data_IF_803423158158
#
_entry.id   IF_803423158158
#
_cell.length_a   1.000
_cell.length_b   1.000
_cell.length_c   1.000
_cell.angle_alpha   90.00
_cell.angle_beta   90.00
_cell.angle_gamma   90.00
#
_symmetry.space_group_name_H-M   'P 1'
#
loop_
_entity.id
_entity.type
_entity.pdbx_description
1 polymer ?
#
# COMPACT_ATOMS: atom_id res chain seq x y z
N UNK A 1 21.08 54.41 24.49
CA UNK A 1 20.14 54.96 24.36
C UNK A 1 19.31 54.75 22.86
N UNK A 2 20.16 55.57 21.89
CA UNK A 2 19.36 55.73 20.23
C UNK A 2 19.89 53.97 19.73
N UNK A 3 21.26 53.61 20.01
CA UNK A 3 22.21 52.60 19.61
C UNK A 3 21.23 51.35 20.07
N UNK A 4 20.91 51.17 21.53
CA UNK A 4 19.83 50.26 21.89
C UNK A 4 18.24 50.68 21.41
N UNK A 5 17.89 51.39 20.95
CA UNK A 5 16.54 51.46 20.70
C UNK A 5 16.10 51.01 18.89
N UNK A 6 17.49 51.20 18.03
CA UNK A 6 17.18 50.86 16.57
C UNK A 6 17.80 48.76 17.10
N UNK A 7 18.81 48.43 17.80
CA UNK A 7 18.93 47.03 18.15
C UNK A 7 17.67 46.74 18.27
N UNK A 8 16.62 47.17 19.30
CA UNK A 8 15.48 46.17 19.59
C UNK A 8 14.70 46.62 18.75
N UNK A 9 14.50 47.67 17.73
CA UNK A 9 13.99 47.59 16.81
C UNK A 9 14.16 46.49 15.45
N UNK A 10 15.50 46.44 15.00
CA UNK A 10 16.12 45.36 13.92
C UNK A 10 16.01 44.13 14.64
N UNK A 11 16.21 43.63 15.61
CA UNK A 11 15.84 42.41 16.48
C UNK A 11 14.15 42.23 16.36
N UNK A 12 13.38 42.88 16.97
CA UNK A 12 11.87 42.86 16.32
C UNK A 12 11.24 42.50 14.89
N UNK A 13 11.51 42.93 14.00
CA UNK A 13 11.94 43.40 12.70
C UNK A 13 12.27 41.85 12.08
N UNK A 14 13.31 41.12 12.84
CA UNK A 14 14.22 39.96 12.19
C UNK A 14 13.24 39.01 12.83
N UNK A 15 12.65 39.31 14.01
CA UNK A 15 11.80 38.08 14.74
C UNK A 15 10.80 38.07 14.10
N UNK A 16 9.91 39.39 13.68
CA UNK A 16 8.83 39.34 13.24
C UNK A 16 9.12 38.34 11.39
N UNK A 17 10.25 38.70 10.81
CA UNK A 17 10.95 38.18 9.34
C UNK A 17 10.71 36.55 9.48
N UNK A 18 11.17 36.22 10.63
CA UNK A 18 11.59 34.81 10.95
C UNK A 18 10.27 34.20 11.54
N UNK A 19 9.12 34.80 11.55
CA UNK A 19 7.91 33.98 11.99
C UNK A 19 7.18 33.87 11.12
N UNK A 20 7.51 35.00 9.78
CA UNK A 20 6.44 35.26 8.70
C UNK A 20 7.17 34.27 7.67
N UNK A 21 8.14 34.57 7.51
CA UNK A 21 8.31 33.61 6.19
C UNK A 21 8.23 32.23 6.00
N UNK A 22 8.67 31.34 7.57
CA UNK A 22 7.85 29.92 7.33
C UNK A 22 6.21 29.63 6.67
N UNK A 23 5.89 31.14 7.26
CA UNK A 23 4.31 31.00 6.60
C UNK A 23 3.97 30.61 5.50
N UNK A 24 4.40 31.14 4.43
CA UNK A 24 4.53 30.87 2.94
C UNK A 24 4.90 30.56 2.60
N UNK A 25 6.05 29.33 3.16
CA UNK A 25 6.52 28.29 2.50
C UNK A 25 5.55 27.12 2.21
N UNK A 26 4.39 26.88 2.62
CA UNK A 26 3.50 25.60 2.03
C UNK A 26 2.47 26.13 1.19
N UNK A 27 2.81 27.84 0.78
CA UNK A 27 2.61 28.41 -0.72
C UNK A 27 3.41 27.55 -1.96
N UNK A 28 4.63 27.36 -1.32
CA UNK A 28 5.95 27.57 -2.27
C UNK A 28 6.32 25.89 -2.73
N UNK A 29 5.83 25.00 -1.90
CA UNK A 29 5.55 23.48 -1.60
C UNK A 29 4.99 23.02 -3.14
N UNK A 30 6.17 22.17 -3.74
CA UNK A 30 5.44 22.04 -4.92
C UNK A 30 5.88 20.35 -4.71
N UNK A 31 4.62 19.36 -4.75
CA UNK A 31 4.52 17.86 -5.21
C UNK A 31 5.01 18.05 -6.87
N UNK A 32 5.88 17.14 -7.31
CA UNK A 32 5.39 16.52 -8.65
C UNK A 32 5.72 14.93 -8.84
N UNK A 33 5.07 14.23 -9.83
CA UNK A 33 5.14 12.78 -10.00
C UNK A 33 7.03 12.71 -10.62
N UNK A 34 7.40 11.64 -10.17
CA UNK A 34 8.81 11.33 -11.04
C UNK A 34 8.33 9.67 -11.47
N UNK A 35 9.23 9.76 -12.49
CA UNK A 35 8.81 8.38 -13.40
C UNK A 35 10.12 8.16 -13.57
N UNK A 36 10.73 6.94 -12.80
CA UNK A 36 12.30 6.75 -13.23
C UNK A 36 12.11 6.12 -14.25
N UNK A 37 13.51 5.81 -14.90
CA UNK A 37 13.53 5.58 -16.22
C UNK A 37 14.55 4.04 -15.81
N UNK A 38 15.17 3.30 -16.78
CA UNK A 38 16.10 2.32 -16.82
C UNK A 38 15.53 1.36 -16.10
N UNK A 39 13.92 0.60 -15.93
CA UNK A 39 13.86 -0.34 -15.24
C UNK A 39 14.22 -1.80 -15.94
N UNK A 40 15.29 -2.53 -15.95
CA UNK A 40 15.36 -3.84 -16.78
C UNK A 40 14.23 -5.02 -16.13
N UNK A 41 13.22 -6.06 -17.09
CA UNK A 41 12.87 -6.65 -16.72
C UNK A 41 12.89 -7.93 -17.23
N UNK A 42 13.28 -9.06 -16.63
CA UNK A 42 14.04 -10.71 -17.50
C UNK A 42 12.52 -11.42 -17.17
N UNK A 43 11.99 -12.26 -17.72
CA UNK A 43 11.20 -12.96 -17.71
C UNK A 43 11.37 -14.95 -18.05
N UNK A 44 11.30 -15.72 -17.49
CA UNK A 44 11.42 -17.08 -17.89
C UNK A 44 9.82 -17.88 -17.78
N UNK A 45 9.42 -18.71 -18.09
CA UNK A 45 8.22 -18.48 -18.20
C UNK A 45 8.28 -20.21 -18.86
N UNK A 46 6.90 -21.42 -18.15
CA UNK A 46 7.13 -22.80 -19.06
C UNK A 46 5.77 -23.27 -19.11
N UNK A 47 4.97 -23.59 -19.58
CA UNK A 47 3.51 -24.68 -19.70
C UNK A 47 3.70 -26.41 -19.42
N UNK A 48 3.31 -26.83 -19.35
CA UNK A 48 3.11 -28.63 -19.79
C UNK A 48 2.09 -28.64 -19.07
N UNK A 49 1.28 -29.46 -19.73
CA UNK A 49 0.27 -30.97 -19.28
C UNK A 49 0.80 -32.40 -18.84
N UNK A 50 0.61 -32.27 -17.34
CA UNK A 50 0.67 -34.06 -16.61
C UNK A 50 -0.45 -34.89 -17.90
N UNK A 51 0.00 -34.98 -18.25
CA UNK A 51 -0.44 -36.34 -19.44
C UNK A 51 -2.07 -36.60 -18.99
N UNK A 52 -2.23 -38.27 -19.14
CA UNK A 52 -3.14 -38.31 -18.51
C UNK A 52 -4.07 -38.39 -17.13
N UNK A 53 -3.09 -37.30 -16.53
CA UNK A 53 -4.09 -36.56 -15.31
C UNK A 53 -5.38 -35.42 -15.51
N UNK A 54 -5.30 -34.83 -16.94
CA UNK A 54 -6.03 -34.04 -17.13
C UNK A 54 -5.88 -32.27 -16.14
N UNK A 55 -4.07 -32.56 -15.66
CA UNK A 55 -3.81 -31.34 -14.44
C UNK A 55 -2.96 -30.27 -16.14
N UNK A 56 -2.91 -29.00 -16.14
CA UNK A 56 -2.18 -28.11 -16.90
C UNK A 56 -1.24 -27.43 -15.72
N UNK A 57 -0.09 -26.88 -15.64
CA UNK A 57 0.60 -26.72 -15.00
C UNK A 57 1.27 -25.39 -15.60
N UNK A 58 1.13 -24.50 -15.00
CA UNK A 58 2.02 -23.10 -15.57
C UNK A 58 3.07 -22.51 -14.71
N UNK A 59 4.49 -22.10 -15.02
CA UNK A 59 4.78 -20.99 -13.95
C UNK A 59 5.30 -20.28 -14.48
N UNK A 60 5.82 -18.80 -14.01
CA UNK A 60 6.38 -17.47 -14.40
C UNK A 60 7.46 -17.10 -13.60
N UNK A 61 8.85 -16.82 -13.52
CA UNK A 61 9.50 -15.81 -12.94
C UNK A 61 9.82 -14.72 -13.38
N UNK A 62 9.68 -13.54 -12.53
CA UNK A 62 9.90 -12.63 -13.38
C UNK A 62 11.28 -11.81 -12.17
N UNK A 63 11.81 -11.46 -12.78
CA UNK A 63 13.28 -10.38 -12.27
C UNK A 63 13.11 -8.86 -12.57
N UNK A 64 12.66 -7.78 -12.03
CA UNK A 64 13.17 -6.37 -12.02
C UNK A 64 14.61 -5.98 -11.48
N UNK A 65 15.55 -5.73 -12.44
CA UNK A 65 16.52 -4.86 -11.86
C UNK A 65 16.36 -3.37 -11.66
N UNK A 66 16.72 -2.66 -10.54
CA UNK A 66 16.69 -0.78 -10.69
C UNK A 66 14.93 -0.66 -10.54
N UNK A 67 14.28 -1.44 -9.83
CA UNK A 67 12.85 -0.82 -9.54
C UNK A 67 12.50 -0.05 -8.68
N UNK A 68 12.10 1.21 -9.13
CA UNK A 68 11.61 2.41 -7.84
C UNK A 68 10.73 1.77 -6.97
N UNK A 69 10.92 1.20 -5.91
CA UNK A 69 10.14 1.05 -4.75
C UNK A 69 10.08 2.42 -3.61
N UNK A 70 8.57 2.85 -3.53
CA UNK A 70 8.71 4.13 -2.97
C UNK A 70 8.67 4.36 -1.44
N UNK A 71 9.41 5.18 -0.66
CA UNK A 71 9.21 5.55 0.34
C UNK A 71 7.77 6.22 0.91
N UNK A 72 7.30 5.86 2.49
CA UNK A 72 6.48 6.21 2.73
C UNK A 72 6.23 7.57 2.40
N UNK A 73 4.80 7.88 2.27
CA UNK A 73 4.84 9.13 1.51
C UNK A 73 4.28 9.95 2.89
N UNK A 74 3.92 9.56 3.75
CA UNK A 74 4.08 10.27 4.89
C UNK A 74 5.57 10.98 5.54
N UNK A 75 5.94 10.25 5.20
CA UNK A 75 8.22 10.59 5.59
C UNK A 75 8.56 11.59 4.72
N UNK A 76 7.54 11.54 3.09
CA UNK A 76 8.00 12.45 2.61
C UNK A 76 7.11 13.56 2.02
N UNK A 77 6.34 13.80 2.76
CA UNK A 77 4.87 14.79 3.43
C UNK A 77 5.42 15.46 4.60
N UNK A 78 6.21 14.91 5.88
CA UNK A 78 6.93 15.66 6.69
C UNK A 78 7.97 16.25 6.75
N UNK A 79 8.84 15.35 5.68
CA UNK A 79 10.43 15.76 5.39
C UNK A 79 10.06 17.19 4.35
N UNK A 80 8.85 16.88 3.72
CA UNK A 80 8.64 18.47 2.69
C UNK A 80 8.25 19.20 3.97
N UNK A 81 7.87 19.29 4.60
CA UNK A 81 7.51 20.46 5.55
C UNK A 81 8.38 20.96 6.92
N UNK A 82 9.66 20.14 6.96
CA UNK A 82 10.89 20.38 7.76
C UNK A 82 10.89 22.14 7.44
N UNK A 83 11.11 23.02 6.42
CA UNK A 83 11.93 24.01 6.12
C UNK A 83 10.90 24.92 7.09
N UNK A 84 9.48 24.76 6.74
CA UNK A 84 8.69 25.69 7.18
C UNK A 84 8.42 25.76 8.91
N UNK A 85 8.50 24.23 9.38
CA UNK A 85 8.63 23.44 10.91
C UNK A 85 9.41 22.58 11.45
N UNK A 86 10.61 23.62 11.75
CA UNK A 86 11.86 23.10 12.41
C UNK A 86 11.49 22.33 13.36
N UNK A 87 10.71 22.12 14.25
CA UNK A 87 10.77 21.27 15.07
C UNK A 87 10.39 19.51 14.89
N UNK A 88 10.09 19.58 13.44
CA UNK A 88 10.04 18.31 12.71
C UNK A 88 11.00 17.65 12.32
N UNK A 89 12.02 18.43 12.24
CA UNK A 89 13.57 18.11 11.61
C UNK A 89 14.09 18.17 12.95
N UNK A 90 13.93 18.42 14.29
CA UNK A 90 15.04 18.60 15.11
C UNK A 90 13.53 18.64 16.78
N UNK A 91 13.20 17.20 17.20
CA UNK A 91 12.23 17.30 18.12
C UNK A 91 12.48 18.21 19.48
N UNK A 92 14.25 17.56 19.36
CA UNK A 92 15.11 18.20 20.62
C UNK A 92 14.71 19.91 21.13
N UNK A 93 14.12 20.66 19.92
CA UNK A 93 13.84 21.72 19.88
C UNK A 93 12.25 22.18 20.79
N UNK A 94 11.39 21.00 20.52
CA UNK A 94 10.12 21.15 20.97
C UNK A 94 10.15 21.99 22.54
N UNK A 95 9.47 23.00 22.99
CA UNK A 95 9.05 23.19 24.41
C UNK A 95 8.25 22.23 25.31
N UNK A 96 9.05 22.20 26.57
CA UNK A 96 8.73 21.39 27.38
C UNK A 96 7.84 21.33 27.64
N UNK A 97 6.81 20.09 27.89
CA UNK A 97 5.68 20.14 28.45
C UNK A 97 5.50 18.74 28.80
N UNK A 98 5.02 18.89 30.42
CA UNK A 98 5.25 17.56 31.19
C UNK A 98 3.48 17.07 30.90
N UNK A 99 4.15 16.09 30.01
CA UNK A 99 2.78 15.60 29.71
C UNK A 99 1.75 14.78 30.25
N UNK A 100 2.79 13.92 31.50
CA UNK A 100 2.81 13.31 32.18
C UNK A 100 1.97 13.54 33.64
N UNK A 101 2.31 14.53 34.19
CA UNK A 101 2.38 15.28 35.87
C UNK A 101 3.52 14.42 36.61
N UNK A 102 4.75 14.01 36.09
CA UNK A 102 5.52 13.67 36.69
C UNK A 102 6.94 14.56 37.04
N UNK A 103 6.97 15.61 36.86
CA UNK A 103 7.89 16.64 36.54
C UNK A 103 9.30 16.81 35.70
N UNK A 104 9.12 15.62 35.41
CA UNK A 104 10.33 15.33 33.99
C UNK A 104 9.57 15.69 32.60
N UNK A 105 10.74 16.58 32.22
CA UNK A 105 10.37 16.96 30.79
C UNK A 105 10.92 16.01 29.88
N UNK A 106 9.48 15.53 29.18
CA UNK A 106 9.01 14.31 28.42
C UNK A 106 9.49 14.92 26.80
N UNK A 107 9.86 16.28 26.44
CA UNK A 107 9.92 16.82 25.14
C UNK A 107 11.05 17.77 25.30
N UNK A 108 12.21 18.01 24.65
CA UNK A 108 13.03 19.05 25.00
C UNK A 108 14.37 18.15 25.87
N UNK A 109 14.64 17.31 25.87
CA UNK A 109 15.78 16.66 26.69
C UNK A 109 16.80 16.68 25.71
N UNK A 110 18.07 17.11 25.78
CA UNK A 110 19.16 17.53 25.23
C UNK A 110 19.90 15.93 24.16
N UNK A 111 19.29 14.48 24.75
CA UNK A 111 19.27 13.20 23.92
C UNK A 111 18.24 13.14 22.73
N UNK A 112 17.50 13.92 22.44
CA UNK A 112 16.49 14.13 21.62
C UNK A 112 16.69 15.14 20.43
N UNK A 113 17.83 15.71 20.17
CA UNK A 113 17.92 17.15 19.35
C UNK A 113 19.24 16.01 18.30
N UNK A 114 18.81 16.89 17.01
CA UNK A 114 18.88 16.00 15.65
C UNK A 114 18.71 15.02 15.46
N UNK A 115 17.31 14.14 16.41
CA UNK A 115 16.49 13.42 16.06
C UNK A 115 14.79 13.86 15.00
N UNK A 116 14.69 13.32 13.96
CA UNK A 116 13.71 14.07 13.43
C UNK A 116 12.32 12.89 13.34
N UNK A 117 11.14 13.61 13.08
CA UNK A 117 9.89 12.83 13.17
C UNK A 117 9.69 11.85 11.96
N UNK A 118 11.19 12.64 10.82
CA UNK A 118 10.84 11.58 9.75
C UNK A 118 12.26 10.64 9.69
N UNK A 119 12.38 9.95 8.93
CA UNK A 119 13.32 8.52 8.59
C UNK A 119 14.50 9.45 7.63
N UNK A 120 14.32 10.32 6.60
CA UNK A 120 14.55 11.18 6.29
C UNK A 120 15.63 11.86 6.50
N UNK A 121 15.18 12.57 7.77
CA UNK A 121 16.85 13.50 8.11
C UNK A 121 15.68 14.72 7.74
N UNK A 122 17.02 15.42 8.13
CA UNK A 122 16.36 17.22 7.64
C UNK A 122 16.57 17.71 5.87
N UNK A 123 15.60 18.16 6.28
CA UNK A 123 15.35 18.43 4.95
C UNK A 123 15.40 20.87 5.05
N UNK A 124 15.94 21.37 3.87
CA UNK A 124 16.17 22.73 3.76
C UNK A 124 15.41 23.39 2.35
N UNK A 125 14.69 24.43 2.84
CA UNK A 125 14.47 25.37 1.65
C UNK A 125 15.16 24.77 0.46
N UNK A 126 14.18 24.64 -0.84
CA UNK A 126 14.46 24.58 -2.06
C UNK A 126 15.06 22.99 -2.50
N UNK A 127 15.48 21.84 -1.50
CA UNK A 127 15.39 20.79 -1.43
C UNK A 127 14.79 19.48 -2.15
N UNK A 128 15.09 18.92 -3.03
CA UNK A 128 14.46 17.35 -3.82
C UNK A 128 14.72 16.75 -2.34
N UNK A 129 13.36 16.28 -2.06
CA UNK A 129 13.16 14.97 -1.12
C UNK A 129 12.82 13.81 -2.14
N UNK A 130 13.66 12.82 -1.53
CA UNK A 130 13.53 11.77 -2.82
C UNK A 130 12.68 10.55 -2.41
N UNK A 131 11.66 10.69 -3.23
CA UNK A 131 10.44 9.79 -2.77
C UNK A 131 10.86 7.92 -3.01
N UNK A 132 12.06 7.48 -3.46
CA UNK A 132 11.90 5.81 -3.95
C UNK A 132 13.28 5.62 -3.86
N UNK A 133 13.77 4.34 -3.65
CA UNK A 133 14.79 3.65 -3.91
C UNK A 133 14.73 2.61 -4.79
N UNK A 134 15.81 2.05 -5.42
CA UNK A 134 15.58 1.41 -5.95
C UNK A 134 16.06 -0.13 -5.71
N UNK A 135 15.25 -1.46 -6.05
CA UNK A 135 15.96 -2.36 -5.31
C UNK A 135 15.57 -3.45 -7.09
N UNK A 136 15.84 -4.76 -6.51
CA UNK A 136 15.71 -5.78 -6.94
C UNK A 136 14.80 -7.00 -6.84
N UNK A 137 13.73 -6.66 -7.64
CA UNK A 137 12.66 -7.89 -7.02
C UNK A 137 12.27 -8.82 -7.83
N UNK A 138 11.91 -9.82 -7.33
CA UNK A 138 11.62 -11.04 -7.91
C UNK A 138 9.96 -11.67 -7.87
N UNK A 139 9.36 -11.75 -8.51
CA UNK A 139 8.33 -12.40 -8.69
C UNK A 139 7.73 -13.60 -9.43
N UNK A 140 7.61 -14.90 -8.46
CA UNK A 140 7.58 -16.27 -9.16
C UNK A 140 5.79 -16.13 -8.70
N UNK A 141 5.31 -16.94 -9.97
CA UNK A 141 3.99 -17.38 -9.68
C UNK A 141 3.70 -18.35 -10.51
N UNK A 142 2.75 -19.05 -10.07
CA UNK A 142 2.52 -20.87 -10.17
C UNK A 142 1.05 -21.31 -10.58
N UNK A 143 0.38 -21.83 -11.67
CA UNK A 143 -1.16 -21.62 -11.86
C UNK A 143 -1.18 -23.32 -12.52
N UNK A 144 -2.18 -24.06 -11.72
CA UNK A 144 -2.20 -25.54 -11.86
C UNK A 144 -3.93 -25.53 -12.81
N UNK A 145 -4.28 -25.95 -13.63
CA UNK A 145 -5.58 -25.70 -13.81
C UNK A 145 -5.93 -27.30 -13.66
N UNK A 146 -7.21 -27.96 -13.96
CA UNK A 146 -7.64 -28.91 -13.71
C UNK A 146 -9.16 -29.14 -14.15
N UNK A 147 -9.51 -29.85 -15.34
CA UNK A 147 -10.67 -29.92 -15.81
C UNK A 147 -11.31 -31.53 -15.48
N UNK A 148 -12.37 -31.54 -14.63
CA UNK A 148 -12.70 -32.60 -14.60
C UNK A 148 -13.94 -33.02 -15.39
N UNK A 149 -14.27 -34.49 -15.44
CA UNK A 149 -15.38 -34.90 -16.31
C UNK A 149 -16.92 -34.68 -15.01
N UNK A 150 -18.13 -35.34 -15.20
CA UNK A 150 -19.12 -35.00 -14.74
C UNK A 150 -19.08 -35.49 -13.49
N UNK A 151 -19.80 -34.43 -12.79
CA UNK A 151 -19.77 -34.36 -11.09
C UNK A 151 -21.16 -33.85 -10.50
N UNK A 152 -22.07 -34.50 -9.09
CA UNK A 152 -23.11 -33.51 -8.95
C UNK A 152 -24.13 -33.08 -9.60
N UNK A 153 -24.08 -33.68 -10.73
CA UNK A 153 -25.25 -32.98 -12.17
C UNK A 153 -24.44 -32.24 -13.28
N UNK A 154 -23.13 -31.65 -13.04
CA UNK A 154 -22.97 -31.06 -13.66
C UNK A 154 -22.05 -31.53 -14.82
N UNK A 155 -22.28 -31.49 -15.90
CA UNK A 155 -21.97 -31.97 -17.90
C UNK A 155 -19.60 -32.06 -17.36
N UNK A 156 -19.47 -30.65 -16.86
CA UNK A 156 -18.24 -30.63 -16.37
C UNK A 156 -17.95 -29.40 -15.42
N UNK A 157 -16.70 -30.09 -14.74
CA UNK A 157 -16.58 -28.30 -13.93
C UNK A 157 -14.55 -28.31 -14.28
N UNK A 158 -14.11 -26.95 -13.86
CA UNK A 158 -13.05 -26.71 -13.76
C UNK A 158 -12.71 -26.27 -12.46
N UNK A 159 -11.58 -26.26 -11.68
CA UNK A 159 -10.63 -26.10 -11.13
C UNK A 159 -9.79 -24.89 -11.47
N UNK A 160 -9.01 -24.09 -10.99
CA UNK A 160 -7.77 -23.09 -11.23
C UNK A 160 -7.58 -22.72 -9.84
N UNK A 161 -6.16 -23.39 -9.52
CA UNK A 161 -5.22 -22.42 -8.49
C UNK A 161 -4.29 -21.65 -8.74
N UNK A 162 -3.97 -20.45 -8.29
CA UNK A 162 -2.64 -19.66 -8.77
C UNK A 162 -1.72 -19.38 -7.28
N UNK A 163 -1.12 -19.63 -7.13
CA UNK A 163 0.02 -18.67 -6.34
C UNK A 163 1.23 -17.64 -6.71
N UNK A 164 1.22 -16.74 -5.92
CA UNK A 164 2.45 -15.77 -6.42
C UNK A 164 3.14 -15.31 -5.02
N UNK A 165 3.84 -14.34 -5.39
CA UNK A 165 5.13 -13.73 -4.58
C UNK A 165 5.58 -12.63 -4.82
N UNK A 166 6.11 -11.77 -4.29
CA UNK A 166 7.19 -10.39 -4.58
C UNK A 166 7.95 -11.08 -3.18
N UNK A 167 9.30 -11.01 -4.00
CA UNK A 167 10.66 -10.74 -3.36
C UNK A 167 11.41 -9.74 -3.19
N UNK A 168 12.05 -8.71 -2.40
CA UNK A 168 12.75 -7.85 -2.73
C UNK A 168 13.91 -7.67 -1.20
N UNK A 169 15.01 -8.47 -1.54
CA UNK A 169 15.90 -9.08 -1.02
C UNK A 169 16.81 -8.17 -0.18
N UNK A 170 17.05 -7.09 -0.59
CA UNK A 170 18.24 -5.64 -0.15
C UNK A 170 16.79 -4.49 0.71
N UNK A 171 15.39 -5.12 0.44
CA UNK A 171 14.80 -3.82 1.52
C UNK A 171 15.36 -3.68 2.86
N UNK A 172 15.67 -2.25 3.58
CA UNK A 172 15.90 -2.48 4.66
C UNK A 172 14.78 -2.28 5.74
N UNK A 173 15.76 -2.60 7.08
CA UNK A 173 14.39 -2.75 8.16
C UNK A 173 13.63 -1.55 8.39
N UNK A 174 12.07 -1.67 8.78
CA UNK A 174 11.15 -0.69 8.92
C UNK A 174 11.54 0.37 10.00
N UNK A 175 12.66 -0.20 10.23
CA UNK A 175 13.47 0.66 11.83
C UNK A 175 14.31 1.71 11.04
N UNK A 176 14.63 1.01 9.70
CA UNK A 176 15.50 2.08 9.02
C UNK A 176 14.98 3.14 8.08
N UNK A 177 14.34 2.59 7.56
CA UNK A 177 13.29 3.08 6.46
C UNK A 177 12.32 2.30 6.07
N UNK A 178 10.81 3.23 5.87
CA UNK A 178 9.79 2.30 5.68
C UNK A 178 9.29 2.70 4.40
N UNK A 179 8.55 1.90 3.28
CA UNK A 179 8.38 1.60 2.49
C UNK A 179 7.01 1.74 1.99
N UNK A 180 6.22 2.71 1.35
CA UNK A 180 4.79 2.65 1.29
C UNK A 180 4.09 1.27 1.12
N UNK A 181 2.72 1.33 2.10
CA UNK A 181 2.01 0.38 2.16
C UNK A 181 0.74 1.09 2.43
N UNK A 182 -0.73 0.12 1.61
CA UNK A 182 -1.74 0.75 1.76
C UNK A 182 -2.48 1.16 2.69
N UNK A 183 -2.76 2.31 2.95
CA UNK A 183 -3.89 3.07 3.97
C UNK A 183 -2.95 3.10 5.17
N UNK A 184 -1.65 3.31 4.78
CA UNK A 184 -1.16 4.04 5.78
C UNK A 184 -0.87 5.85 5.67
N UNK A 185 -2.35 6.33 6.94
CA UNK A 185 -2.44 7.71 6.47
C UNK A 185 -1.52 8.37 7.67
N UNK A 186 -1.17 7.83 8.22
CA UNK A 186 -0.37 8.19 9.73
C UNK A 186 1.07 8.10 9.38
N UNK A 187 1.80 8.81 10.49
CA UNK A 187 3.18 8.60 10.42
C UNK A 187 3.82 7.47 11.42
N UNK A 188 4.31 6.54 10.84
CA UNK A 188 5.07 4.97 11.53
C UNK A 188 5.95 5.33 12.64
N UNK A 189 6.37 6.97 12.90
CA UNK A 189 7.23 7.34 14.26
C UNK A 189 6.18 7.11 15.21
N UNK A 190 6.73 6.35 16.09
CA UNK A 190 6.28 6.37 17.76
C UNK A 190 6.12 7.53 18.34
N UNK A 191 6.74 8.74 18.02
CA UNK A 191 6.86 9.71 18.35
C UNK A 191 5.76 10.33 18.47
N UNK A 192 5.46 10.22 17.10
CA UNK A 192 4.60 11.54 16.29
C UNK A 192 3.21 11.95 16.77
N UNK A 193 2.64 11.17 17.91
CA UNK A 193 1.53 11.53 18.53
C UNK A 193 1.54 12.93 19.41
N UNK A 194 2.86 12.64 20.35
CA UNK A 194 3.62 13.34 21.41
C UNK A 194 4.39 14.58 20.33
N UNK A 195 5.15 14.39 19.32
CA UNK A 195 5.71 15.76 18.82
C UNK A 195 4.22 16.77 18.47
N UNK A 196 3.26 15.93 17.89
CA UNK A 196 2.14 16.43 17.31
C UNK A 196 1.05 17.17 18.08
N UNK A 197 1.63 16.92 19.05
CA UNK A 197 0.52 17.00 20.28
C UNK A 197 1.33 18.60 20.71
N UNK A 198 2.44 18.57 20.91
CA UNK A 198 3.14 19.92 21.41
C UNK A 198 2.92 20.87 20.52
N UNK A 199 2.69 20.81 19.20
CA UNK A 199 2.97 21.47 18.15
C UNK A 199 1.64 21.51 17.10
N UNK A 200 0.64 21.03 17.80
CA UNK A 200 -0.69 21.63 17.52
C UNK A 200 -1.28 20.71 15.83
N UNK A 201 -0.70 19.98 15.87
CA UNK A 201 -1.10 19.08 14.20
C UNK A 201 -2.15 18.19 14.81
N UNK A 202 -2.27 17.19 13.42
CA UNK A 202 -3.19 16.34 13.45
C UNK A 202 -3.30 14.85 13.91
N UNK A 203 -3.30 13.93 14.37
CA UNK A 203 -3.32 12.75 15.19
C UNK A 203 -2.22 12.65 15.79
N UNK A 204 -2.92 13.27 17.17
CA UNK A 204 -2.33 13.41 18.21
C UNK A 204 -2.40 12.26 19.31
N UNK A 205 -2.70 11.08 18.79
CA UNK A 205 -3.16 9.69 19.92
C UNK A 205 -2.84 8.64 19.09
N UNK A 206 -2.10 8.95 17.87
CA UNK A 206 -2.01 7.22 17.08
C UNK A 206 -1.05 7.86 16.06
N UNK A 207 -0.33 6.44 15.84
CA UNK A 207 0.87 6.42 14.32
C UNK A 207 0.69 4.86 13.76
N UNK A 208 1.35 4.80 12.67
CA UNK A 208 0.88 3.81 11.74
C UNK A 208 1.99 2.60 12.46
N UNK A 209 1.68 1.53 13.03
CA UNK A 209 2.66 0.44 13.87
C UNK A 209 3.61 -0.22 12.70
N UNK A 210 4.85 -0.73 13.07
CA UNK A 210 5.34 -1.05 11.68
C UNK A 210 4.79 -2.43 10.86
N UNK A 211 4.25 -3.27 11.47
CA UNK A 211 3.47 -3.73 10.59
C UNK A 211 2.71 -3.28 9.15
N UNK A 212 2.14 -2.68 9.19
CA UNK A 212 1.38 -1.75 8.21
C UNK A 212 2.29 -1.20 7.08
N UNK A 213 3.65 -1.32 7.05
CA UNK A 213 4.07 -0.86 5.96
C UNK A 213 4.57 -2.35 5.00
N UNK A 214 5.61 -1.84 4.52
CA UNK A 214 5.78 -3.26 3.06
C UNK A 214 6.85 -4.15 3.48
N UNK A 215 6.70 -5.25 3.43
CA UNK A 215 7.88 -6.41 3.96
C UNK A 215 8.83 -6.43 2.38
N UNK A 216 9.77 -7.50 2.86
CA UNK A 216 10.81 -7.90 1.88
C UNK A 216 10.37 -8.91 0.91
N UNK A 217 9.53 -10.12 2.01
CA UNK A 217 8.35 -10.48 0.96
C UNK A 217 6.80 -10.49 1.27
N UNK A 218 6.22 -11.14 -0.16
CA UNK A 218 4.88 -11.46 0.11
C UNK A 218 4.11 -12.28 -0.65
N UNK A 219 2.38 -12.79 -0.22
CA UNK A 219 2.45 -13.73 -1.14
C UNK A 219 1.01 -13.57 -0.86
N UNK A 220 0.65 -14.51 -1.87
CA UNK A 220 -0.78 -14.78 -2.23
C UNK A 220 -1.22 -15.70 -2.74
N UNK A 221 -2.50 -16.34 -2.98
CA UNK A 221 -3.32 -17.39 -3.73
C UNK A 221 -4.18 -17.21 -4.23
N UNK A 222 -4.86 -17.83 -5.25
CA UNK A 222 -6.18 -17.18 -5.99
C UNK A 222 -6.80 -18.95 -6.31
N UNK A 223 -7.62 -19.42 -6.18
CA UNK A 223 -8.75 -20.10 -6.35
C UNK A 223 -9.73 -20.08 -7.01
N UNK A 224 -10.37 -20.59 -8.66
CA UNK A 224 -11.14 -20.47 -8.78
C UNK A 224 -11.85 -21.77 -9.32
N UNK A 225 -13.28 -21.87 -9.09
CA UNK A 225 -14.13 -23.20 -9.70
C UNK A 225 -15.44 -22.50 -9.97
N UNK A 226 -15.76 -23.13 -11.46
CA UNK A 226 -17.25 -23.38 -12.46
C UNK A 226 -17.19 -24.80 -12.34
N UNK A 227 -18.60 -24.90 -12.40
CA UNK A 227 -19.45 -25.84 -12.79
C UNK A 227 -20.52 -25.94 -13.95
N UNK A 228 -20.42 -26.42 -14.88
CA UNK A 228 -21.15 -26.08 -15.76
C UNK A 228 -22.46 -27.22 -16.18
N UNK A 229 -23.38 -27.23 -16.06
CA UNK A 229 -24.84 -27.79 -16.13
C UNK A 229 -25.45 -27.56 -17.28
N UNK A 230 -25.57 -28.56 -18.17
CA UNK A 230 -26.01 -28.39 -19.70
C UNK A 230 -27.27 -28.84 -19.85
N UNK A 231 -28.23 -27.69 -20.49
CA UNK A 231 -29.58 -28.50 -20.63
C UNK A 231 -30.38 -28.54 -19.60
N UNK A 232 -30.01 -27.61 -18.38
CA UNK A 232 -30.87 -27.35 -16.93
C UNK A 232 -32.73 -27.30 -17.15
N UNK A 233 -33.24 -26.41 -17.69
CA UNK A 233 -34.44 -26.52 -18.00
C UNK A 233 -34.52 -25.55 -19.34
N UNK A 234 -35.41 -26.45 -20.57
CA UNK A 234 -35.93 -25.94 -21.40
C UNK A 234 -34.66 -25.16 -22.50
N UNK A 235 -33.22 -25.80 -22.85
CA UNK A 235 -32.45 -25.19 -23.60
C UNK A 235 -31.49 -24.32 -22.35
N UNK A 236 -31.93 -24.29 -21.48
CA UNK A 236 -30.91 -23.26 -20.62
C UNK A 236 -29.97 -23.94 -20.21
N UNK A 237 -28.82 -23.28 -20.39
CA UNK A 237 -27.42 -23.65 -19.89
C UNK A 237 -26.88 -23.12 -18.30
N UNK A 238 -26.64 -23.69 -17.03
CA UNK A 238 -25.98 -22.88 -16.20
C UNK A 238 -24.92 -22.74 -16.05
N UNK A 239 -24.06 -21.66 -15.55
CA UNK A 239 -22.71 -22.24 -15.11
C UNK A 239 -22.13 -21.48 -13.49
N UNK A 240 -22.58 -21.55 -12.67
CA UNK A 240 -22.10 -21.45 -11.02
C UNK A 240 -20.74 -21.41 -10.81
N UNK A 241 -20.57 -20.41 -10.17
CA UNK A 241 -18.82 -20.04 -10.54
C UNK A 241 -18.25 -19.78 -9.07
N UNK A 242 -17.26 -19.88 -8.64
CA UNK A 242 -16.71 -19.15 -7.08
C UNK A 242 -15.10 -18.79 -7.36
N UNK A 243 -14.68 -17.52 -6.96
CA UNK A 243 -13.37 -16.98 -7.24
C UNK A 243 -13.17 -16.48 -5.75
N UNK A 244 -11.68 -17.44 -5.33
CA UNK A 244 -11.41 -16.70 -3.84
C UNK A 244 -10.03 -16.27 -4.32
N UNK A 245 -9.99 -15.36 -3.34
CA UNK A 245 -8.39 -14.64 -3.22
C UNK A 245 -8.20 -14.32 -2.07
N UNK A 246 -6.84 -14.52 -1.76
CA UNK A 246 -6.12 -14.57 -0.37
C UNK A 246 -5.07 -13.88 -0.25
N UNK A 247 -4.74 -12.86 0.06
CA UNK A 247 -3.06 -12.57 0.35
C UNK A 247 -2.68 -13.03 1.99
N UNK A 248 -1.83 -13.50 1.46
CA UNK A 248 -1.86 -14.25 3.00
C UNK A 248 -0.63 -13.75 3.97
N UNK A 249 0.29 -13.23 3.86
CA UNK A 249 1.67 -12.54 4.29
C UNK A 249 2.54 -11.22 3.59
N UNK A 250 2.75 -10.37 4.37
CA UNK A 250 3.30 -9.54 3.66
C UNK A 250 2.64 -8.37 3.28
N UNK A 251 3.27 -7.49 2.90
CA UNK A 251 2.33 -6.55 1.93
C UNK A 251 3.85 -5.95 0.73
N UNK A 252 3.43 -5.85 -0.51
CA UNK A 252 3.81 -5.90 -1.11
C UNK A 252 4.59 -4.08 -1.15
N UNK A 253 5.39 -3.48 -1.41
CA UNK A 253 6.05 -2.04 -1.61
C UNK A 253 5.38 -1.86 -2.55
N UNK A 254 4.97 -0.13 -2.31
CA UNK A 254 4.42 0.62 -3.66
C UNK A 254 5.87 1.13 -5.10
N UNK A 255 5.20 0.68 -5.97
CA UNK A 255 4.21 0.92 -7.27
C UNK A 255 3.89 -0.55 -7.41
N UNK A 256 4.35 -1.19 -6.90
CA UNK A 256 3.70 -2.92 -7.43
C UNK A 256 2.57 -3.14 -6.96
N UNK A 257 2.25 -3.48 -5.16
CA UNK A 257 1.23 -3.27 -4.62
C UNK A 257 0.17 -4.33 -4.90
N UNK A 258 0.53 -5.47 -5.26
CA UNK A 258 -0.03 -7.21 -5.36
C UNK A 258 -0.71 -7.64 -4.17
N UNK A 259 -0.16 -7.68 -2.84
CA UNK A 259 -0.25 -8.25 -1.62
C UNK A 259 -0.48 -7.38 -0.77
N UNK A 260 -2.38 -7.42 0.16
CA UNK A 260 -1.55 -6.52 1.38
C UNK A 260 -2.20 -8.05 2.03
N UNK A 261 -0.94 -8.07 3.49
CA UNK A 261 -1.29 -9.18 4.39
C UNK A 261 -2.75 -9.66 4.89
N UNK A 262 -3.22 -10.82 4.84
CA UNK A 262 -4.57 -11.08 5.27
C UNK A 262 -5.97 -10.47 4.98
N UNK A 263 -5.89 -10.09 3.42
CA UNK A 263 -6.35 -9.68 2.53
C UNK A 263 -7.50 -10.60 1.89
N UNK A 264 -8.74 -10.68 1.73
CA UNK A 264 -9.53 -11.75 1.35
C UNK A 264 -10.68 -10.80 0.18
N UNK A 265 -10.92 -11.53 -0.35
CA UNK A 265 -11.93 -11.64 -1.34
C UNK A 265 -12.96 -12.97 -1.88
N UNK A 266 -13.91 -12.69 -2.10
CA UNK A 266 -15.06 -13.83 -2.19
C UNK A 266 -15.64 -13.51 -3.67
N UNK A 267 -15.90 -13.66 -4.56
CA UNK A 267 -16.89 -13.84 -5.63
C UNK A 267 -17.84 -14.98 -5.69
N UNK A 268 -18.52 -14.96 -5.95
CA UNK A 268 -19.85 -15.49 -6.42
C UNK A 268 -21.06 -15.67 -7.52
N UNK A 269 -21.42 -16.57 -8.38
CA UNK A 269 -21.99 -15.74 -9.55
C UNK A 269 -22.82 -17.16 -10.18
N UNK A 270 -24.09 -16.40 -10.74
CA UNK A 270 -24.18 -17.54 -12.03
C UNK A 270 -24.70 -17.34 -13.32
N UNK A 271 -23.83 -17.70 -14.30
CA UNK A 271 -24.34 -17.23 -15.76
C UNK A 271 -25.07 -18.28 -16.23
N UNK A 272 -26.22 -18.03 -17.01
CA UNK A 272 -27.32 -18.41 -17.79
C UNK A 272 -27.38 -18.49 -19.17
N UNK A 273 -27.21 -19.46 -19.89
CA UNK A 273 -27.12 -19.05 -21.52
C UNK A 273 -28.43 -19.89 -22.02
N UNK A 274 -29.06 -19.34 -22.83
CA UNK A 274 -29.63 -19.97 -23.61
C UNK A 274 -29.91 -19.32 -24.59
N UNK A 275 -30.28 -20.78 -25.81
CA UNK A 275 -29.46 -20.99 -27.37
C UNK A 275 -28.44 -20.42 -27.66
N UNK A 276 -27.49 -19.92 -26.80
CA UNK A 276 -26.14 -19.46 -27.14
C UNK A 276 -26.69 -17.91 -27.86
N UNK A 277 -28.04 -17.27 -27.78
CA UNK A 277 -28.16 -16.19 -28.48
C UNK A 277 -28.43 -15.33 -26.80
N UNK A 278 -28.98 -15.21 -25.92
CA UNK A 278 -29.24 -14.82 -24.71
C UNK A 278 -27.88 -15.33 -24.01
N UNK A 279 -27.58 -14.39 -22.77
CA UNK A 279 -26.82 -14.40 -21.89
C UNK A 279 -27.45 -13.81 -20.43
N UNK A 280 -27.54 -14.15 -19.45
CA UNK A 280 -27.79 -13.17 -17.95
C UNK A 280 -26.64 -13.85 -17.21
N UNK A 281 -25.99 -12.69 -16.49
CA UNK A 281 -25.30 -13.18 -15.31
C UNK A 281 -25.43 -12.41 -14.12
N UNK A 282 -25.50 -12.96 -12.56
CA UNK A 282 -25.99 -12.33 -11.69
C UNK A 282 -24.33 -12.90 -10.78
N UNK A 283 -23.80 -11.94 -10.13
CA UNK A 283 -22.42 -12.48 -8.89
C UNK A 283 -22.50 -11.06 -7.94
N UNK A 284 -22.20 -11.68 -6.70
CA UNK A 284 -21.69 -10.88 -5.42
C UNK A 284 -20.33 -11.27 -5.40
N UNK A 285 -19.69 -10.02 -4.75
CA UNK A 285 -18.16 -10.02 -4.76
C UNK A 285 -18.30 -9.29 -3.00
N UNK A 286 -17.61 -10.33 -2.06
CA UNK A 286 -17.38 -9.77 -0.76
C UNK A 286 -15.74 -9.76 -0.89
N UNK A 287 -15.37 -7.96 0.23
CA UNK A 287 -14.68 -8.45 0.62
C UNK A 287 -14.18 -8.29 2.30
N UNK A 288 -12.96 -8.73 2.57
CA UNK A 288 -12.87 -9.26 3.94
C UNK A 288 -11.85 -9.16 4.27
N UNK A 289 -11.13 -9.06 5.51
CA UNK A 289 -9.77 -9.66 6.51
C UNK A 289 -9.15 -8.14 6.04
N UNK A 290 -8.08 -8.09 7.32
CA UNK A 290 -7.46 -6.69 7.12
C UNK A 290 -8.43 -5.18 7.10
N UNK A 291 -9.10 -4.96 7.51
CA UNK A 291 -9.94 -4.24 7.40
C UNK A 291 -9.82 -2.67 7.76
N UNK A 292 -8.39 -2.81 8.63
CA UNK A 292 -8.03 -1.35 8.51
C UNK A 292 -7.02 -0.80 7.52
N UNK A 293 -6.26 -1.81 6.78
CA UNK A 293 -5.72 -1.26 5.28
C UNK A 293 -5.83 -1.73 4.39
N UNK A 294 -6.98 -2.47 4.11
CA UNK A 294 -8.01 -2.82 3.43
C UNK A 294 -8.76 -2.19 2.71
N UNK A 295 -8.71 -1.00 2.23
CA UNK A 295 -9.34 0.13 1.99
C UNK A 295 -10.87 -0.28 0.73
N UNK A 296 -11.17 -1.96 0.09
CA UNK A 296 -11.74 -2.36 -0.55
C UNK A 296 -13.14 -3.05 0.75
N UNK A 297 -12.58 -3.58 2.06
CA UNK A 297 -13.29 -3.87 2.75
C UNK A 297 -15.01 -3.75 3.42
N UNK A 298 -15.14 -2.39 2.93
CA UNK A 298 -16.44 -1.99 2.70
C UNK A 298 -17.42 -1.82 1.27
N UNK A 299 -16.54 -1.95 0.48
CA UNK A 299 -16.67 -2.06 -0.80
C UNK A 299 -17.40 -3.29 -1.46
N UNK A 300 -18.34 -4.01 -0.82
CA UNK A 300 -18.96 -5.53 -1.31
C UNK A 300 -20.06 -5.06 -2.53
N UNK A 301 -20.12 -5.64 -3.63
CA UNK A 301 -21.16 -5.15 -4.83
C UNK A 301 -21.90 -6.23 -5.43
N UNK A 302 -23.25 -6.34 -6.22
CA UNK A 302 -24.01 -6.79 -7.02
C UNK A 302 -23.65 -6.18 -8.04
N UNK A 303 -23.41 -7.36 -8.97
CA UNK A 303 -23.61 -7.16 -10.76
C UNK A 303 -24.58 -8.26 -11.20
N UNK A 304 -25.66 -7.58 -12.48
CA UNK A 304 -26.02 -8.08 -13.08
C UNK A 304 -25.99 -7.55 -14.38
N UNK A 305 -25.79 -8.58 -15.09
CA UNK A 305 -25.88 -8.20 -17.11
C UNK A 305 -26.47 -9.21 -17.64
N UNK A 306 -26.99 -8.34 -18.72
CA UNK A 306 -28.06 -9.06 -19.62
C UNK A 306 -27.34 -8.80 -21.28
N UNK A 307 -26.96 -9.83 -21.77
CA UNK A 307 -26.54 -9.88 -23.44
C UNK A 307 -27.22 -10.83 -24.29
N UNK A 308 -27.29 -10.00 -25.60
CA UNK A 308 -28.05 -10.94 -26.22
C UNK A 308 -27.16 -10.33 -27.96
N UNK A 309 -27.35 -11.51 -28.46
CA UNK A 309 -26.38 -12.02 -29.68
C UNK A 309 -27.17 -11.96 -31.12
N UNK A 310 -26.98 -11.10 -32.02
CA UNK A 310 -27.80 -11.39 -32.75
C UNK A 310 -27.01 -12.24 -34.66
#
# INVERSE_FOLDING_TARGET
AALDAQQSTLTGQLTSLQTSLPQLYPGTARYFLEYPEDIQLYGISFNTELGATGISVQGEVSYRNDMPLQIDDVELLVAGLMPSRPFLADIGTIPVVDTNGDGVPDMGNPAWKGVSMSQLGYQDFNSYVKGHKRFDVWQPQFTVTKLFGPMAGASQWVLVGETAATIVPDLPSKSELRFDGPGTALSGNALAPVILSGAGGHARDRYEPADAFADDFSWGYRLAARFDYTDVFGGVNLSPAVAFSHDVDGITPGPIGNFLQDRKSVTVGVTATYQNSWQGAIKYTEYFGNEQYNLMADRDFLSAVVQYSF
#
